data_IF_639811210528
#
_entry.id   IF_639811210528
#
_cell.length_a   1.000
_cell.length_b   1.000
_cell.length_c   1.000
_cell.angle_alpha   90.00
_cell.angle_beta   90.00
_cell.angle_gamma   90.00
#
_symmetry.space_group_name_H-M   'P 1'
#
loop_
_entity.id
_entity.type
_entity.pdbx_description
1 polymer ?
#
# COMPACT_ATOMS: atom_id res chain seq x y z
N UNK A 1 -6.59 14.99 -38.29
CA UNK A 1 -7.41 16.32 -36.69
C UNK A 1 -6.47 15.87 -35.23
N UNK A 2 -5.63 16.54 -35.28
CA UNK A 2 -4.57 15.88 -34.35
C UNK A 2 -5.54 16.72 -32.68
N UNK A 3 -4.90 15.89 -32.03
CA UNK A 3 -4.51 15.98 -30.65
C UNK A 3 -4.58 17.75 -29.89
N UNK A 4 -6.30 17.52 -29.75
CA UNK A 4 -6.39 18.16 -28.52
C UNK A 4 -6.70 17.65 -27.06
N UNK A 5 -5.56 16.88 -26.99
CA UNK A 5 -5.92 16.13 -25.38
C UNK A 5 -6.29 17.73 -24.26
N UNK A 6 -7.36 17.13 -23.64
CA UNK A 6 -8.12 17.66 -22.98
C UNK A 6 -7.01 18.49 -21.45
N UNK A 7 -6.80 20.10 -21.52
CA UNK A 7 -5.96 20.65 -20.46
C UNK A 7 -5.65 19.19 -19.33
N UNK A 8 -7.24 19.21 -18.69
CA UNK A 8 -7.71 18.48 -17.29
C UNK A 8 -7.14 16.80 -17.11
N UNK A 9 -7.14 16.64 -18.94
CA UNK A 9 -6.77 15.19 -19.11
C UNK A 9 -4.91 14.58 -19.36
N UNK A 10 -4.37 16.04 -20.14
CA UNK A 10 -2.86 16.13 -19.85
C UNK A 10 -2.52 16.40 -18.26
N UNK A 11 -2.94 17.55 -17.43
CA UNK A 11 -2.23 17.68 -16.31
C UNK A 11 -2.94 16.15 -15.46
N UNK A 12 -3.71 15.47 -15.65
CA UNK A 12 -4.30 14.26 -14.85
C UNK A 12 -3.13 13.28 -15.12
N UNK A 13 -2.94 12.98 -16.61
CA UNK A 13 -1.39 12.24 -16.98
C UNK A 13 -0.35 12.52 -16.33
N UNK A 14 -0.18 13.72 -16.28
CA UNK A 14 1.83 14.19 -15.78
C UNK A 14 1.42 13.91 -13.91
N UNK A 15 0.05 13.95 -13.23
CA UNK A 15 0.14 13.45 -11.88
C UNK A 15 0.18 12.31 -11.97
N UNK A 16 0.23 11.33 -12.54
CA UNK A 16 -0.05 9.68 -12.59
C UNK A 16 2.01 9.09 -12.85
N UNK A 17 2.44 9.83 -13.78
CA UNK A 17 4.11 9.87 -14.30
C UNK A 17 5.06 10.56 -13.01
N UNK A 18 4.76 11.51 -12.26
CA UNK A 18 5.06 11.94 -11.11
C UNK A 18 4.81 10.85 -10.09
N UNK A 19 3.91 10.39 -9.88
CA UNK A 19 3.38 9.59 -9.06
C UNK A 19 4.15 7.88 -8.78
N UNK A 20 4.34 7.40 -10.36
CA UNK A 20 4.96 5.99 -10.55
C UNK A 20 6.15 6.66 -10.76
N UNK A 21 6.98 7.82 -10.70
CA UNK A 21 8.33 7.97 -10.66
C UNK A 21 8.81 8.24 -9.07
N UNK A 22 7.91 8.38 -8.17
CA UNK A 22 8.07 8.43 -6.43
C UNK A 22 8.03 7.33 -6.46
N UNK A 23 6.89 6.54 -6.83
CA UNK A 23 6.71 5.45 -6.36
C UNK A 23 8.05 4.36 -6.58
N UNK A 24 8.58 4.28 -8.29
CA UNK A 24 9.63 3.53 -8.38
C UNK A 24 11.00 4.14 -8.24
N UNK A 25 10.93 5.78 -7.66
CA UNK A 25 12.23 5.97 -6.71
C UNK A 25 12.10 6.08 -5.77
N UNK A 26 11.58 6.00 -5.12
CA UNK A 26 11.35 5.09 -3.05
C UNK A 26 11.93 3.49 -3.06
N UNK A 27 11.26 2.98 -3.96
CA UNK A 27 11.81 1.67 -4.51
C UNK A 27 13.36 1.53 -4.62
N UNK A 28 13.70 2.34 -5.85
CA UNK A 28 15.12 2.20 -6.29
C UNK A 28 15.91 3.19 -5.41
N UNK A 29 15.79 3.90 -4.80
CA UNK A 29 16.98 4.75 -3.70
C UNK A 29 17.08 4.12 -2.42
N UNK A 30 16.31 3.15 -2.31
CA UNK A 30 16.64 2.46 -0.82
C UNK A 30 16.28 1.20 -1.03
N UNK A 31 15.56 0.08 -1.76
CA UNK A 31 15.39 -1.16 -1.71
C UNK A 31 15.42 -1.77 -3.12
N UNK A 32 16.51 -2.44 -3.32
CA UNK A 32 16.14 -3.69 -3.96
C UNK A 32 14.51 -4.11 -3.78
N UNK A 33 14.26 -4.56 -4.63
CA UNK A 33 12.71 -5.32 -4.57
C UNK A 33 12.71 -6.40 -4.13
N UNK A 34 13.68 -7.10 -3.23
CA UNK A 34 13.75 -8.46 -2.61
C UNK A 34 13.45 -8.49 -1.58
N UNK A 35 12.72 -7.46 -0.69
CA UNK A 35 12.30 -7.26 0.63
C UNK A 35 10.76 -7.34 1.14
N UNK A 36 10.04 -7.62 -0.05
CA UNK A 36 8.40 -7.61 0.35
C UNK A 36 8.00 -9.11 0.01
N UNK A 37 7.12 -9.80 1.13
CA UNK A 37 6.52 -11.07 0.53
C UNK A 37 4.78 -11.20 0.28
N UNK A 38 4.55 -10.34 0.45
CA UNK A 38 3.23 -10.04 -0.02
C UNK A 38 2.27 -8.67 0.07
N UNK A 39 1.35 -9.46 -1.10
CA UNK A 39 0.68 -7.91 -1.17
C UNK A 39 -0.55 -8.26 -0.52
N UNK A 40 -1.11 -7.17 0.33
CA UNK A 40 -2.55 -6.99 0.73
C UNK A 40 -3.28 -6.18 0.38
N UNK A 41 -4.86 -6.29 0.07
CA UNK A 41 -5.88 -5.81 0.29
C UNK A 41 -6.34 -5.02 1.32
N UNK A 42 -6.85 -4.53 2.18
CA UNK A 42 -7.61 -4.09 3.64
C UNK A 42 -8.32 -3.21 3.28
N UNK A 43 -9.74 -3.58 3.64
CA UNK A 43 -11.41 -2.27 3.45
C UNK A 43 -10.96 -1.39 4.90
N UNK A 44 -11.59 -0.14 5.16
CA UNK A 44 -11.52 0.32 6.13
C UNK A 44 -13.08 0.13 6.48
N UNK A 45 -13.40 0.37 7.59
CA UNK A 45 -14.68 0.16 8.23
C UNK A 45 -15.30 1.77 7.47
N UNK A 46 -16.87 1.90 7.47
CA UNK A 46 -17.07 3.16 6.97
C UNK A 46 -17.12 4.26 8.17
N UNK A 47 -16.88 4.04 9.18
CA UNK A 47 -16.47 5.21 10.24
C UNK A 47 -15.07 5.27 10.16
N UNK A 48 -14.45 4.76 9.27
CA UNK A 48 -12.68 4.86 9.43
C UNK A 48 -12.50 5.47 8.23
N UNK A 49 -13.65 5.72 7.38
CA UNK A 49 -13.32 6.12 5.53
C UNK A 49 -12.43 7.36 5.55
N UNK A 50 -13.35 8.67 6.81
CA UNK A 50 -13.06 10.20 6.19
C UNK A 50 -11.32 10.79 6.97
N UNK A 51 -11.04 9.82 7.72
CA UNK A 51 -9.57 9.65 7.98
C UNK A 51 -8.93 8.33 7.81
N UNK A 52 -8.48 8.05 6.42
CA UNK A 52 -8.56 6.70 6.48
C UNK A 52 -6.82 6.88 6.88
N UNK A 53 -6.07 7.77 6.18
CA UNK A 53 -4.73 8.37 6.50
C UNK A 53 -4.22 7.41 8.11
N UNK A 54 -4.83 8.18 8.84
CA UNK A 54 -4.54 8.44 10.35
C UNK A 54 -4.27 7.32 10.96
N UNK A 55 -5.61 6.10 10.46
CA UNK A 55 -5.88 4.79 11.04
C UNK A 55 -5.17 4.39 10.35
N UNK A 56 -4.79 4.29 9.31
CA UNK A 56 -3.42 3.78 8.61
C UNK A 56 -1.82 3.59 9.06
N UNK A 57 -1.83 5.00 9.25
CA UNK A 57 -0.81 5.57 9.95
C UNK A 57 -0.13 5.02 11.60
N UNK A 58 -1.29 5.07 12.19
CA UNK A 58 -1.33 4.22 13.77
C UNK A 58 -1.12 2.65 13.28
N UNK A 59 -2.19 2.10 12.51
CA UNK A 59 -1.80 0.19 12.47
C UNK A 59 -0.29 0.04 12.09
N UNK A 60 0.26 0.79 11.22
CA UNK A 60 1.62 0.76 10.63
C UNK A 60 2.82 0.56 11.94
N UNK A 61 2.67 1.52 12.73
CA UNK A 61 3.17 1.76 13.73
C UNK A 61 3.44 1.18 14.92
N UNK A 62 2.01 0.38 15.28
CA UNK A 62 1.34 -0.45 15.61
C UNK A 62 2.34 -1.94 15.79
N UNK A 63 1.47 -2.29 14.71
CA UNK A 63 2.28 -3.89 13.78
C UNK A 63 3.97 -3.83 13.85
N UNK A 64 4.49 -2.96 13.43
CA UNK A 64 6.18 -2.45 13.70
C UNK A 64 6.12 -3.23 15.07
N UNK A 65 5.42 -2.45 16.22
CA UNK A 65 6.16 -2.24 17.60
C UNK A 65 5.95 -3.84 18.52
N UNK A 66 4.25 -4.29 18.07
CA UNK A 66 4.06 -5.94 17.89
C UNK A 66 4.85 -6.58 17.63
N UNK A 67 5.22 -6.87 16.36
CA UNK A 67 5.69 -7.83 15.33
C UNK A 67 7.35 -7.60 15.79
N UNK A 68 8.24 -6.10 15.75
CA UNK A 68 9.73 -6.20 16.17
C UNK A 68 10.15 -5.84 16.93
N UNK A 69 9.58 -5.58 17.79
CA UNK A 69 9.48 -4.64 19.55
C UNK A 69 9.69 -2.76 18.99
N UNK A 70 11.10 -2.51 19.98
CA UNK A 70 11.38 -0.95 19.77
C UNK A 70 12.60 -0.63 18.85
N UNK A 71 12.38 -0.29 17.79
CA UNK A 71 13.54 0.67 17.50
C UNK A 71 13.54 -0.42 15.82
N UNK A 72 12.98 -0.97 15.93
CA UNK A 72 13.13 -2.09 14.64
C UNK A 72 11.76 -1.97 13.74
N UNK A 73 11.89 -2.30 12.26
CA UNK A 73 10.78 -1.94 11.45
C UNK A 73 10.79 -2.99 10.20
N UNK A 74 9.34 -3.53 10.12
CA UNK A 74 9.30 -4.21 8.56
C UNK A 74 9.28 -3.55 7.40
N UNK A 75 9.45 -4.11 6.27
CA UNK A 75 9.56 -3.11 5.19
C UNK A 75 8.24 -2.83 4.66
N UNK A 76 7.58 -1.94 4.21
CA UNK A 76 6.08 -1.39 3.86
C UNK A 76 6.20 -0.68 3.05
N UNK A 77 5.16 -0.66 2.03
CA UNK A 77 4.72 0.74 1.05
C UNK A 77 3.65 0.09 0.87
N UNK A 78 2.79 1.58 0.81
CA UNK A 78 1.35 1.95 1.23
C UNK A 78 0.57 2.68 0.03
N UNK A 79 -0.39 2.09 -0.52
CA UNK A 79 -1.07 2.82 -1.42
C UNK A 79 -2.33 3.01 -0.78
N UNK A 80 -2.98 4.23 -1.00
CA UNK A 80 -4.77 4.08 -0.87
C UNK A 80 -5.12 4.51 -1.97
N UNK A 81 -6.84 4.11 -1.87
CA UNK A 81 -7.15 3.37 -2.99
C UNK A 81 -8.39 4.60 -2.66
N UNK A 82 -9.29 5.04 -3.42
CA UNK A 82 -11.03 5.21 -3.59
C UNK A 82 -11.70 4.90 -4.62
N UNK A 83 -12.53 4.26 -4.45
CA UNK A 83 -13.37 3.19 -5.55
C UNK A 83 -13.85 4.82 -6.49
N UNK A 84 -13.96 5.06 -7.58
CA UNK A 84 -14.80 6.23 -8.31
C UNK A 84 -15.90 5.59 -9.08
N UNK A 85 -15.75 4.52 -9.31
CA UNK A 85 -17.38 3.71 -9.87
C UNK A 85 -18.61 3.46 -9.53
N UNK A 86 -19.68 4.05 -9.34
CA UNK A 86 -20.97 3.49 -9.09
C UNK A 86 -21.33 2.79 -9.04
N UNK A 87 -20.82 1.71 -10.28
CA UNK A 87 -21.12 0.01 -10.43
C UNK A 87 -20.04 -0.67 -9.53
N UNK A 88 -18.98 -0.57 -8.89
CA UNK A 88 -18.11 -0.94 -8.18
C UNK A 88 -18.74 -1.07 -7.17
N UNK A 89 -18.39 -2.54 -6.25
CA UNK A 89 -18.93 -2.76 -4.71
C UNK A 89 -18.00 -2.10 -3.88
N UNK A 90 -16.84 -1.10 -4.58
CA UNK A 90 -16.12 -0.23 -3.66
C UNK A 90 -16.56 0.95 -3.69
N UNK A 91 -17.65 1.57 -4.48
CA UNK A 91 -18.08 2.72 -5.16
C UNK A 91 -18.05 3.76 -3.28
N UNK A 92 -17.40 4.56 -3.62
CA UNK A 92 -16.80 6.04 -2.58
C UNK A 92 -16.41 5.26 -0.96
N UNK A 93 -15.55 3.99 -1.12
CA UNK A 93 -14.79 3.51 -0.15
C UNK A 93 -13.36 3.12 -0.65
N UNK A 94 -12.45 3.48 0.60
CA UNK A 94 -11.17 3.75 0.39
C UNK A 94 -10.59 2.44 0.65
N UNK A 95 -9.90 1.91 0.28
CA UNK A 95 -8.76 0.70 -0.10
C UNK A 95 -7.48 0.74 0.60
N UNK A 96 -6.91 0.01 1.53
CA UNK A 96 -5.43 0.15 1.75
C UNK A 96 -5.15 -0.71 1.10
N UNK A 97 -3.99 -1.09 -0.35
CA UNK A 97 -2.76 -1.73 -0.69
C UNK A 97 -1.84 -1.45 0.05
N UNK A 98 -1.25 -2.55 0.43
CA UNK A 98 0.09 -3.01 1.46
C UNK A 98 1.00 -3.44 0.91
N UNK A 99 2.56 -3.54 0.09
CA UNK A 99 3.57 -4.62 0.35
C UNK A 99 4.14 -4.34 1.22
N UNK A 100 4.59 -5.62 2.04
CA UNK A 100 5.09 -6.24 3.35
C UNK A 100 5.80 -6.88 3.67
N UNK A 101 6.94 -6.90 4.21
CA UNK A 101 7.90 -7.99 4.65
C UNK A 101 6.70 -9.02 5.64
N UNK A 102 7.76 -10.52 5.61
CA UNK A 102 7.08 -11.14 6.58
C UNK A 102 8.24 -11.52 7.72
N UNK A 103 8.26 -10.89 8.79
CA UNK A 103 8.90 -10.98 9.93
C UNK A 103 9.29 -12.58 9.63
N UNK A 104 11.23 -12.52 9.85
CA UNK A 104 11.51 -14.03 9.74
C UNK A 104 11.31 -14.86 11.02
N UNK A 105 11.43 -14.07 11.91
CA UNK A 105 10.53 -15.30 13.49
C UNK A 105 8.96 -15.44 13.69
N UNK A 106 8.42 -14.89 12.50
CA UNK A 106 6.87 -15.66 12.63
C UNK A 106 6.46 -16.00 11.95
N UNK A 107 5.88 -17.22 11.51
CA UNK A 107 5.28 -17.81 10.81
C UNK A 107 4.34 -17.16 10.06
N UNK A 108 3.59 -17.68 8.69
CA UNK A 108 2.88 -16.63 8.17
C UNK A 108 1.30 -16.62 8.79
N UNK A 109 1.32 -17.92 9.09
CA UNK A 109 -0.20 -18.09 10.17
C UNK A 109 0.00 -17.05 11.35
N UNK A 110 1.01 -16.71 12.11
CA UNK A 110 0.90 -15.98 13.22
C UNK A 110 0.93 -14.60 12.47
N UNK A 111 2.00 -14.42 11.85
CA UNK A 111 1.80 -13.10 10.91
C UNK A 111 0.41 -12.62 10.75
N UNK A 112 -0.12 -13.21 9.83
CA UNK A 112 -1.62 -13.06 9.11
C UNK A 112 -2.36 -12.74 10.55
N UNK A 113 -2.82 -13.74 11.34
CA UNK A 113 -3.30 -13.69 12.74
C UNK A 113 -3.17 -12.30 12.73
N UNK A 114 -1.88 -12.17 13.78
CA UNK A 114 -1.57 -10.74 14.09
C UNK A 114 -2.05 -9.06 13.51
N UNK A 115 -1.41 -9.05 12.04
CA UNK A 115 -1.75 -8.27 11.07
C UNK A 115 -3.41 -8.48 11.32
N UNK A 116 -4.52 -8.88 11.26
CA UNK A 116 -5.41 -9.07 11.10
C UNK A 116 -6.34 -8.78 11.86
N UNK A 117 -5.66 -9.28 12.92
CA UNK A 117 -6.89 -8.79 14.47
C UNK A 117 -6.24 -7.24 15.00
N UNK A 118 -5.20 -6.89 14.19
CA UNK A 118 -4.55 -5.53 14.20
C UNK A 118 -5.64 -4.55 13.56
N UNK A 119 -5.85 -5.05 12.05
CA UNK A 119 -6.57 -4.05 10.97
C UNK A 119 -7.79 -3.87 11.94
N UNK A 120 -8.54 -5.11 12.18
CA UNK A 120 -10.16 -4.94 12.48
C UNK A 120 -9.99 -4.16 13.80
N UNK A 121 -8.77 -4.34 15.01
CA UNK A 121 -9.09 -3.34 16.03
C UNK A 121 -8.97 -1.75 15.68
N UNK A 122 -8.25 -1.61 14.64
CA UNK A 122 -7.63 -0.07 14.36
C UNK A 122 -8.51 0.41 13.40
N UNK A 123 -8.82 -0.21 12.28
CA UNK A 123 -9.47 0.23 10.68
C UNK A 123 -10.33 -0.38 10.71
N UNK A 124 -11.06 -1.37 11.76
CA UNK A 124 -12.69 -1.62 11.56
C UNK A 124 -12.97 -2.60 11.27
N UNK A 125 -12.06 -3.23 10.31
CA UNK A 125 -12.73 -4.11 9.11
C UNK A 125 -12.41 -5.53 9.10
N UNK A 126 -12.44 -6.48 8.64
CA UNK A 126 -12.12 -8.05 8.92
C UNK A 126 -11.98 -8.54 7.30
N UNK A 127 -12.44 -7.33 6.56
CA UNK A 127 -12.15 -7.92 5.25
C UNK A 127 -10.67 -7.45 4.59
N UNK A 128 -9.74 -8.40 4.44
CA UNK A 128 -8.62 -8.83 4.30
C UNK A 128 -8.04 -9.41 3.63
N UNK A 129 -7.76 -8.90 2.39
CA UNK A 129 -7.00 -9.96 1.31
C UNK A 129 -5.48 -10.42 0.79
N UNK A 130 -5.09 -11.50 0.99
CA UNK A 130 -3.79 -12.14 1.24
C UNK A 130 -3.25 -12.72 -0.39
N UNK A 131 -2.29 -11.90 -0.84
CA UNK A 131 -1.65 -12.85 -1.88
C UNK A 131 -0.64 -12.48 -1.73
N UNK A 132 0.43 -13.73 -1.92
CA UNK A 132 2.06 -14.07 -2.17
C UNK A 132 2.37 -12.71 -3.49
N UNK A 133 3.55 -12.52 -3.09
CA UNK A 133 4.53 -11.94 -4.30
C UNK A 133 5.16 -12.91 -5.02
N UNK A 134 4.74 -13.37 -6.37
CA UNK A 134 5.41 -14.23 -7.09
C UNK A 134 6.27 -13.72 -8.40
N UNK A 135 7.41 -14.11 -8.74
CA UNK A 135 7.90 -13.88 -9.81
C UNK A 135 7.12 -13.96 -11.08
N UNK A 136 5.94 -15.23 -11.21
CA UNK A 136 5.23 -15.62 -11.97
C UNK A 136 4.22 -14.76 -12.26
N UNK A 137 3.88 -13.63 -11.26
CA UNK A 137 2.78 -12.48 -11.46
C UNK A 137 3.53 -11.36 -11.47
N UNK A 138 4.58 -11.20 -12.01
CA UNK A 138 5.48 -9.95 -12.42
C UNK A 138 6.52 -9.48 -10.99
N UNK A 139 6.19 -9.79 -9.76
CA UNK A 139 6.46 -9.72 -8.54
C UNK A 139 6.41 -8.37 -8.43
N UNK A 140 7.06 -7.46 -7.64
CA UNK A 140 6.98 -6.37 -6.85
C UNK A 140 6.92 -5.34 -8.27
N UNK A 141 7.12 -5.13 -9.32
CA UNK A 141 7.01 -4.53 -10.61
C UNK A 141 5.94 -4.39 -11.13
N UNK A 142 5.42 -5.79 -11.18
CA UNK A 142 3.76 -6.25 -11.64
C UNK A 142 3.19 -5.56 -10.67
N UNK A 143 3.12 -5.86 -9.39
CA UNK A 143 2.22 -5.15 -8.64
C UNK A 143 2.54 -3.72 -8.52
N UNK A 144 3.50 -2.79 -8.74
CA UNK A 144 3.36 -1.53 -8.71
C UNK A 144 2.87 -1.12 -10.24
N UNK A 145 2.75 -1.65 -11.13
CA UNK A 145 2.39 -1.53 -12.55
C UNK A 145 0.78 -1.63 -12.42
N UNK A 146 0.47 -2.68 -11.76
CA UNK A 146 -1.43 -2.91 -11.17
C UNK A 146 -1.72 -1.89 -10.55
N UNK A 147 -1.06 -1.31 -9.27
CA UNK A 147 -1.51 0.17 -8.51
C UNK A 147 -1.14 1.18 -9.51
N UNK A 148 -0.28 0.96 -10.55
CA UNK A 148 -0.12 2.33 -11.22
C UNK A 148 -1.36 2.13 -12.77
N UNK A 149 -1.36 0.95 -13.20
CA UNK A 149 -2.60 0.89 -14.32
C UNK A 149 -4.30 0.94 -14.06
N UNK A 150 -4.26 1.12 -12.76
CA UNK A 150 -5.48 1.22 -11.84
C UNK A 150 -5.81 3.19 -11.60
N UNK A 151 -4.87 3.74 -11.94
CA UNK A 151 -4.93 5.32 -11.94
C UNK A 151 -6.22 5.90 -12.56
N UNK A 152 -6.34 5.21 -14.00
CA UNK A 152 -7.33 5.74 -14.68
C UNK A 152 -8.93 4.92 -14.34
N UNK A 153 -8.91 3.93 -13.52
CA UNK A 153 -10.15 3.86 -12.27
C UNK A 153 -10.17 4.69 -11.56
N UNK A 154 -9.59 6.08 -11.09
CA UNK A 154 -9.78 6.11 -10.10
C UNK A 154 -8.87 6.18 -8.70
N UNK A 155 -7.77 5.29 -9.03
CA UNK A 155 -7.20 4.39 -7.64
C UNK A 155 -5.80 5.43 -7.34
N UNK A 156 -6.55 6.63 -6.95
CA UNK A 156 -4.84 7.27 -6.31
C UNK A 156 -4.84 7.24 -5.03
N UNK A 157 -2.81 7.18 -4.26
CA UNK A 157 -2.11 7.14 -5.08
C UNK A 157 -0.67 6.87 -4.30
N UNK A 158 0.12 6.13 -4.16
CA UNK A 158 1.17 5.75 -3.50
C UNK A 158 1.40 7.22 -2.38
N UNK A 159 1.45 6.29 -1.18
CA UNK A 159 1.38 7.69 -0.44
C UNK A 159 2.53 7.34 1.20
N UNK A 160 4.03 7.97 0.71
CA UNK A 160 5.20 8.27 0.91
C UNK A 160 5.22 7.92 2.40
N UNK A 161 4.45 8.77 3.01
CA UNK A 161 4.37 9.52 4.60
C UNK A 161 3.96 7.77 5.38
N UNK A 162 2.78 7.07 4.59
CA UNK A 162 2.55 6.26 5.61
C UNK A 162 3.46 4.75 5.09
N UNK A 163 3.76 4.66 3.67
CA UNK A 163 4.88 4.02 3.90
C UNK A 163 6.06 3.76 4.47
N UNK A 164 7.20 2.64 4.75
CA UNK A 164 8.27 2.62 6.08
C UNK A 164 8.79 4.05 5.38
N UNK A 165 8.89 5.09 6.35
CA UNK A 165 9.25 6.45 5.83
C UNK A 165 10.56 6.38 5.47
N UNK A 166 10.87 7.36 4.29
CA UNK A 166 12.11 6.97 3.61
C UNK A 166 13.62 7.72 4.57
N UNK A 167 13.44 8.43 5.69
CA UNK A 167 13.88 8.51 6.40
C UNK A 167 14.81 7.53 7.70
N UNK A 168 13.46 6.96 7.69
CA UNK A 168 13.84 5.20 8.63
C UNK A 168 14.35 4.42 8.04
N UNK A 169 15.09 4.09 7.13
CA UNK A 169 15.39 3.15 5.86
C UNK A 169 16.48 2.73 7.21
N UNK A 170 17.91 2.99 7.57
CA UNK A 170 18.63 2.49 8.68
C UNK A 170 18.41 1.67 9.68
N UNK A 171 17.04 2.24 9.76
CA UNK A 171 16.41 1.27 10.96
C UNK A 171 15.53 -0.41 11.09
N UNK A 172 15.81 -0.51 9.91
CA UNK A 172 15.30 -2.23 9.01
C UNK A 172 15.85 -3.45 9.68
N UNK A 173 15.10 -4.35 9.79
CA UNK A 173 16.13 -5.67 10.49
C UNK A 173 16.59 -6.11 8.41
N UNK A 174 17.70 -6.63 9.20
CA UNK A 174 18.75 -7.44 7.42
C UNK A 174 17.56 -8.85 8.33
#
# INVERSE_FOLDING_TARGET
MSELIDLAEWCEQLKETNAFDECVSFFSKGDDCRHVDYFITAHLSKSKQQVAEYHIKHFRNVLDRKTCGRGRRLYKAVFVEEGKSALSVSYNQRHCHLLIQKPKHLTKAQFQKQFNQLWADICGSDDIKWKRITAKDGGVGGLISYCNKEIKSGIKAFRKELSDNSYQQHKRQN
#
